data_IF_378835957102
#
_entry.id   IF_378835957102
#
_cell.length_a   1.000
_cell.length_b   1.000
_cell.length_c   1.000
_cell.angle_alpha   90.00
_cell.angle_beta   90.00
_cell.angle_gamma   90.00
#
_symmetry.space_group_name_H-M   'P 1'
#
loop_
_entity.id
_entity.type
_entity.pdbx_description
1 polymer ?
#
# COMPACT_ATOMS: atom_id res chain seq x y z
N UNK A 1 -5.65 -0.69 -3.85
CA UNK A 1 -5.27 -0.32 -2.52
C UNK A 1 -4.10 0.24 -1.93
N UNK A 2 -3.59 1.03 -1.31
CA UNK A 2 -2.80 1.95 -0.83
C UNK A 2 -2.41 1.39 0.86
N UNK A 3 -1.30 0.89 1.06
CA UNK A 3 -0.65 -0.02 2.55
C UNK A 3 0.00 1.09 2.50
N UNK A 4 -0.56 2.33 4.08
CA UNK A 4 0.46 3.28 4.88
C UNK A 4 1.17 2.41 5.98
N UNK A 5 2.57 2.29 5.22
CA UNK A 5 3.20 1.86 6.68
C UNK A 5 4.15 2.78 6.91
N UNK A 6 4.67 2.47 8.26
CA UNK A 6 5.61 3.48 8.83
C UNK A 6 6.87 3.36 7.92
N UNK A 7 7.88 4.19 7.76
CA UNK A 7 8.93 4.34 6.74
C UNK A 7 9.81 3.55 6.73
N UNK A 8 10.13 2.93 8.50
CA UNK A 8 11.14 1.65 8.28
C UNK A 8 10.49 0.08 7.75
N UNK A 9 9.25 -0.03 8.02
CA UNK A 9 8.22 -1.02 7.41
C UNK A 9 8.62 -0.99 5.70
N UNK A 10 8.13 0.24 5.03
CA UNK A 10 8.18 0.56 3.97
C UNK A 10 9.43 0.25 3.11
N UNK A 11 10.35 0.85 3.81
CA UNK A 11 11.63 0.16 3.11
C UNK A 11 11.94 -1.27 3.08
N UNK A 12 11.70 -1.97 4.75
CA UNK A 12 11.91 -3.22 4.98
C UNK A 12 11.69 -4.02 3.86
N UNK A 13 9.95 -3.51 3.69
CA UNK A 13 9.34 -4.24 2.37
C UNK A 13 9.62 -4.04 1.25
N UNK A 14 10.27 -2.84 1.03
CA UNK A 14 10.47 -2.81 -0.41
C UNK A 14 9.08 -1.92 -1.44
N UNK A 15 8.93 -0.50 -0.46
CA UNK A 15 7.57 -0.51 -0.57
C UNK A 15 6.21 -0.96 -1.11
N UNK A 16 5.44 -1.89 -0.71
CA UNK A 16 4.54 -2.93 -1.00
C UNK A 16 3.43 -2.12 -0.71
N UNK A 17 3.22 -0.80 0.10
CA UNK A 17 1.97 -0.03 0.40
C UNK A 17 1.65 0.63 -1.22
N UNK A 18 2.88 0.68 -2.72
CA UNK A 18 2.77 0.96 -3.59
C UNK A 18 2.34 -0.11 -4.59
N UNK A 19 1.86 -1.31 -4.19
CA UNK A 19 1.89 -2.63 -5.19
C UNK A 19 1.09 -2.72 -6.43
N UNK A 20 -0.47 -1.70 -5.78
CA UNK A 20 -1.25 -1.51 -6.53
C UNK A 20 -1.00 -0.48 -7.91
N UNK A 21 0.02 0.49 -7.62
CA UNK A 21 0.30 1.39 -8.57
C UNK A 21 1.62 0.49 -9.63
N UNK A 22 2.21 -0.11 -8.75
CA UNK A 22 3.10 -1.67 -9.07
C UNK A 22 2.12 -2.03 -10.48
N UNK A 23 1.25 -2.65 -10.29
CA UNK A 23 0.49 -3.67 -11.24
C UNK A 23 -0.34 -2.67 -12.13
N UNK A 24 -0.61 -1.20 -11.74
CA UNK A 24 -1.18 -0.79 -12.86
C UNK A 24 -0.17 -0.11 -13.97
N UNK A 25 0.85 0.07 -13.38
CA UNK A 25 2.24 0.40 -14.31
C UNK A 25 3.54 0.07 -13.98
N UNK A 26 3.85 -1.51 -14.07
CA UNK A 26 4.79 -2.53 -13.76
C UNK A 26 6.52 -1.53 -14.49
N UNK A 27 6.12 -0.66 -15.25
CA UNK A 27 7.58 0.42 -15.75
C UNK A 27 7.79 1.28 -15.03
N UNK A 28 7.23 1.84 -13.98
CA UNK A 28 7.70 2.57 -12.65
C UNK A 28 8.17 1.80 -11.70
N UNK A 29 9.63 1.96 -11.78
CA UNK A 29 10.44 1.09 -10.55
C UNK A 29 9.99 1.79 -8.98
N UNK A 30 10.78 0.63 -8.19
CA UNK A 30 10.03 0.67 -6.95
C UNK A 30 10.66 1.77 -5.92
N UNK A 31 11.40 2.17 -6.25
CA UNK A 31 11.89 4.11 -5.88
C UNK A 31 11.30 5.12 -5.96
N UNK A 32 10.97 4.98 -7.52
CA UNK A 32 9.96 5.95 -7.92
C UNK A 32 8.21 5.79 -7.65
N UNK A 33 7.78 5.37 -6.87
CA UNK A 33 6.71 4.63 -6.51
C UNK A 33 5.95 5.57 -5.85
N UNK A 34 6.60 6.29 -5.12
CA UNK A 34 6.38 7.17 -3.88
C UNK A 34 6.36 8.53 -3.87
N UNK A 35 7.10 8.91 -5.59
CA UNK A 35 6.80 10.11 -6.02
C UNK A 35 6.07 10.12 -7.08
N UNK A 36 5.61 8.24 -7.46
CA UNK A 36 4.55 8.91 -8.72
C UNK A 36 3.09 8.97 -8.28
N UNK A 37 2.83 8.28 -7.29
CA UNK A 37 2.02 8.54 -6.20
C UNK A 37 1.35 10.07 -5.60
N UNK A 38 2.42 10.51 -5.03
CA UNK A 38 2.32 12.30 -4.84
C UNK A 38 2.12 13.16 -6.36
N UNK A 39 2.54 12.58 -7.32
CA UNK A 39 2.33 13.87 -8.45
C UNK A 39 0.95 13.07 -8.83
N UNK A 40 0.75 12.27 -8.57
CA UNK A 40 -0.81 11.36 -9.78
C UNK A 40 -1.98 11.60 -8.48
N UNK A 41 -2.42 12.85 -8.70
CA UNK A 41 -4.01 12.60 -7.58
C UNK A 41 -4.89 11.39 -7.96
N UNK A 42 -4.68 10.74 -9.38
CA UNK A 42 -5.00 9.64 -9.65
C UNK A 42 -4.91 8.28 -8.90
N UNK A 43 -3.83 8.64 -8.29
CA UNK A 43 -3.29 7.26 -7.38
C UNK A 43 -3.75 7.42 -5.84
N UNK A 44 -4.68 8.97 -5.62
CA UNK A 44 -4.83 8.58 -4.15
C UNK A 44 -5.91 8.36 -3.61
N UNK A 45 -5.93 6.65 -3.71
CA UNK A 45 -6.56 5.78 -2.86
C UNK A 45 -6.84 6.08 -1.49
N UNK A 46 -7.67 5.29 -0.80
CA UNK A 46 -7.46 5.54 0.86
C UNK A 46 -7.00 4.72 1.46
N UNK A 47 -6.17 4.95 2.08
CA UNK A 47 -4.88 4.62 3.11
C UNK A 47 -5.24 3.66 4.03
N UNK A 48 -4.89 1.86 3.45
CA UNK A 48 -5.10 1.13 4.71
C UNK A 48 -3.73 1.49 5.73
N UNK A 49 -4.12 1.24 6.80
CA UNK A 49 -2.96 1.44 7.99
C UNK A 49 -2.93 0.09 8.89
N UNK A 50 -1.63 -0.07 9.05
CA UNK A 50 -1.16 -1.07 10.11
C UNK A 50 -2.43 -1.61 11.45
N UNK A 51 -2.88 -0.30 11.80
CA UNK A 51 -3.83 -0.28 12.81
C UNK A 51 -5.31 -0.83 12.31
N UNK A 52 -5.50 -0.60 11.10
CA UNK A 52 -7.09 -1.08 10.41
C UNK A 52 -6.65 -2.02 10.20
N UNK A 53 -5.60 -2.83 9.35
CA UNK A 53 -5.45 -3.94 9.03
C UNK A 53 -5.37 -4.79 10.24
N UNK A 54 -4.33 -4.70 11.55
CA UNK A 54 -4.49 -5.52 12.92
C UNK A 54 -6.07 -5.61 13.08
N UNK A 55 -6.77 -4.91 13.03
CA UNK A 55 -8.33 -4.48 13.63
C UNK A 55 -9.20 -5.84 13.16
N UNK A 56 -8.83 -5.51 11.76
CA UNK A 56 -9.56 -6.43 10.58
C UNK A 56 -9.25 -7.64 10.60
N UNK A 57 -7.90 -8.16 11.76
CA UNK A 57 -7.64 -9.55 11.82
C UNK A 57 -8.49 -10.55 13.22
N UNK A 58 -9.47 -9.18 13.54
CA UNK A 58 -10.61 -10.12 14.48
C UNK A 58 -11.98 -9.94 14.08
N UNK A 59 -11.79 -9.76 12.94
CA UNK A 59 -12.94 -10.03 11.70
C UNK A 59 -12.84 -11.10 11.33
N UNK A 60 -12.44 -12.58 11.98
CA UNK A 60 -12.73 -14.20 11.62
C UNK A 60 -14.09 -13.84 10.54
N UNK A 61 -12.90 -14.17 9.40
CA UNK A 61 -14.12 -14.52 7.96
C UNK A 61 -14.34 -16.34 8.38
N UNK A 62 -15.66 -16.05 9.73
CA UNK A 62 -16.06 -17.73 9.45
C UNK A 62 -16.70 -17.89 8.06
N UNK A 63 -16.40 -18.78 7.43
CA UNK A 63 -16.56 -19.87 6.26
C UNK A 63 -16.92 -21.26 6.85
N UNK A 64 -18.47 -21.34 7.22
CA UNK A 64 -18.97 -22.42 7.22
C UNK A 64 -18.82 -23.42 6.51
#
# INVERSE_FOLDING_TARGET
SFYKLPRVLQWFSGNIGFHHIHHLSPRIPNYNLEKAWKENELFQVDPITLRSSLKSMTFRLWDE
#
